data_IF_377489179296
#
_entry.id   IF_377489179296
#
_cell.length_a   1.000
_cell.length_b   1.000
_cell.length_c   1.000
_cell.angle_alpha   90.00
_cell.angle_beta   90.00
_cell.angle_gamma   90.00
#
_symmetry.space_group_name_H-M   'P 1'
#
loop_
_entity.id
_entity.type
_entity.pdbx_description
1 polymer ?
#
# COMPACT_ATOMS: atom_id res chain seq x y z
N UNK A 1 2.07 -9.37 -15.09
CA UNK A 1 0.79 -8.77 -14.37
C UNK A 1 1.18 -9.22 -12.65
N UNK A 2 0.65 -8.48 -11.78
CA UNK A 2 0.89 -8.82 -10.10
C UNK A 2 -0.14 -9.79 -9.61
N UNK A 3 0.33 -10.65 -9.30
CA UNK A 3 -0.74 -11.70 -8.73
C UNK A 3 -1.66 -10.74 -6.98
N UNK A 4 -2.61 -10.88 -7.09
CA UNK A 4 -3.18 -10.13 -5.50
C UNK A 4 -2.38 -10.73 -4.45
N UNK A 5 -2.47 -9.48 -3.39
CA UNK A 5 -1.95 -10.28 -2.49
C UNK A 5 -2.80 -10.71 -1.24
N UNK A 6 -2.37 -12.02 -0.72
CA UNK A 6 -3.00 -11.83 0.80
C UNK A 6 -2.33 -11.36 2.24
N UNK A 7 -1.28 -10.94 2.10
CA UNK A 7 -0.69 -10.52 3.40
C UNK A 7 -1.14 -9.27 3.47
N UNK A 8 -1.41 -8.58 5.05
CA UNK A 8 -1.45 -7.42 5.80
C UNK A 8 -0.71 -6.46 4.69
N UNK A 9 -1.54 -5.12 4.76
CA UNK A 9 -1.64 -4.25 3.88
C UNK A 9 0.21 -3.37 3.75
N UNK A 10 0.67 -3.31 4.96
CA UNK A 10 1.67 -3.52 5.07
C UNK A 10 2.63 -4.08 4.56
N UNK A 11 2.81 -5.44 5.00
CA UNK A 11 3.44 -6.41 4.27
C UNK A 11 3.80 -6.46 2.67
N UNK A 12 2.32 -6.52 2.37
CA UNK A 12 1.92 -6.32 0.72
C UNK A 12 2.43 -5.45 0.41
N UNK A 13 2.66 -4.13 0.63
CA UNK A 13 2.77 -2.97 0.02
C UNK A 13 4.50 -2.73 0.48
N UNK A 14 5.06 -3.47 1.54
CA UNK A 14 6.13 -3.44 1.16
C UNK A 14 7.23 -4.18 0.25
N UNK A 15 6.46 -4.97 0.03
CA UNK A 15 7.23 -6.20 -0.92
C UNK A 15 6.83 -5.57 -2.39
N UNK A 16 5.89 -4.65 -2.92
CA UNK A 16 5.54 -4.20 -4.15
C UNK A 16 6.27 -2.93 -3.81
N UNK A 17 6.44 -2.34 -3.26
CA UNK A 17 7.89 -1.48 -3.35
C UNK A 17 9.35 -2.03 -3.35
N UNK A 18 9.20 -3.16 -2.91
CA UNK A 18 10.89 -3.54 -2.84
C UNK A 18 10.99 -4.31 -4.37
N UNK A 19 10.19 -4.74 -4.84
CA UNK A 19 9.93 -5.27 -6.18
C UNK A 19 9.75 -4.38 -7.47
N UNK A 20 8.97 -2.98 -7.09
CA UNK A 20 9.27 -2.00 -8.52
C UNK A 20 10.40 -1.41 -8.19
N UNK A 21 11.62 -1.45 -7.36
CA UNK A 21 12.61 -1.01 -7.41
C UNK A 21 13.15 0.50 -7.03
N UNK A 22 13.75 1.07 -7.97
CA UNK A 22 15.27 1.96 -7.18
C UNK A 22 14.71 3.08 -6.61
N UNK A 23 13.90 3.69 -6.94
CA UNK A 23 13.05 5.15 -6.58
C UNK A 23 12.65 4.90 -4.95
N UNK A 24 12.37 3.77 -4.12
CA UNK A 24 11.47 3.91 -3.33
C UNK A 24 12.44 2.87 -2.43
N UNK A 25 13.65 2.62 -2.76
CA UNK A 25 14.53 1.37 -2.20
C UNK A 25 15.88 1.58 -1.65
N UNK A 26 16.24 2.23 -0.40
CA UNK A 26 18.07 2.37 -0.13
C UNK A 26 18.86 1.58 -0.69
N UNK A 27 19.96 1.97 -0.66
CA UNK A 27 21.35 1.08 -1.32
C UNK A 27 21.41 0.46 -0.41
N UNK A 28 21.15 0.72 0.97
CA UNK A 28 20.76 -1.00 2.02
C UNK A 28 19.49 -1.64 1.99
N UNK A 29 18.44 -1.56 0.64
CA UNK A 29 17.57 -2.38 0.58
C UNK A 29 16.19 -2.46 1.56
N UNK A 30 16.68 -0.99 1.98
CA UNK A 30 15.16 -0.45 2.81
C UNK A 30 14.09 0.43 2.33
N UNK A 31 13.01 0.31 2.51
CA UNK A 31 12.19 1.51 1.85
C UNK A 31 11.94 2.69 2.58
N UNK A 32 12.26 3.62 1.33
CA UNK A 32 12.06 5.03 1.80
C UNK A 32 10.74 5.36 1.49
N UNK A 33 10.15 5.38 2.81
CA UNK A 33 8.90 5.83 3.36
C UNK A 33 8.39 7.16 3.40
N UNK A 34 9.20 7.94 3.17
CA UNK A 34 9.21 9.74 3.31
C UNK A 34 9.21 10.06 1.68
N UNK A 35 9.70 9.14 1.15
CA UNK A 35 9.77 9.40 -0.45
C UNK A 35 8.45 9.31 -0.94
N UNK A 36 8.03 7.72 -0.61
CA UNK A 36 6.74 7.32 -0.71
C UNK A 36 6.09 8.17 -0.86
N UNK A 37 5.60 8.32 0.83
CA UNK A 37 4.40 9.42 1.21
C UNK A 37 4.26 10.59 0.45
N UNK A 38 5.68 11.15 0.03
CA UNK A 38 5.54 12.37 -0.70
C UNK A 38 4.82 12.57 -2.00
N UNK A 39 4.60 11.31 -2.65
CA UNK A 39 3.96 11.51 -3.79
C UNK A 39 2.37 11.23 -3.67
N UNK A 40 1.96 10.58 -2.66
CA UNK A 40 1.00 9.73 -1.91
C UNK A 40 0.17 11.68 -1.93
N UNK A 41 -1.36 11.27 -2.34
CA UNK A 41 -2.09 12.77 -2.60
C UNK A 41 -2.77 12.40 -1.35
N UNK A 42 -2.89 13.29 -0.28
CA UNK A 42 -3.81 13.75 0.70
C UNK A 42 -3.44 12.48 1.80
N UNK A 43 -2.15 12.06 1.46
CA UNK A 43 -1.43 11.33 2.81
C UNK A 43 -0.19 11.59 3.53
N UNK A 44 -0.51 11.73 4.96
CA UNK A 44 0.39 12.17 5.84
C UNK A 44 1.51 11.28 5.94
N UNK A 45 3.24 11.01 6.18
CA UNK A 45 3.99 10.43 6.32
C UNK A 45 3.13 9.59 7.72
N UNK A 46 3.06 10.51 8.70
CA UNK A 46 2.47 9.47 10.05
C UNK A 46 1.19 7.91 10.07
N UNK A 47 0.24 8.64 8.95
CA UNK A 47 -0.47 7.92 8.77
C UNK A 47 -0.29 6.89 7.85
N UNK A 48 0.97 7.19 6.88
CA UNK A 48 1.31 5.96 6.10
C UNK A 48 1.74 4.71 7.07
N UNK A 49 3.00 5.40 8.04
CA UNK A 49 3.73 4.97 8.61
C UNK A 49 3.09 3.99 9.50
N UNK A 50 1.86 4.26 10.28
CA UNK A 50 1.11 3.59 11.15
C UNK A 50 0.23 2.40 10.69
N UNK A 51 0.06 2.82 9.32
CA UNK A 51 -0.85 2.18 8.73
C UNK A 51 0.06 1.02 9.01
N UNK A 52 1.53 0.96 8.23
CA UNK A 52 2.05 0.06 7.45
C UNK A 52 2.72 -0.44 8.63
N UNK A 53 2.67 -0.46 9.91
CA UNK A 53 2.73 -1.14 11.11
C UNK A 53 2.01 -1.63 11.83
N UNK A 54 0.57 -1.78 11.03
CA UNK A 54 -0.48 -2.23 11.76
C UNK A 54 -1.10 -1.32 12.74
N UNK A 55 -0.90 -0.32 13.13
CA UNK A 55 -1.22 0.70 14.16
C UNK A 55 -2.58 1.36 14.07
N UNK A 56 -2.69 0.96 12.37
CA UNK A 56 -3.92 1.57 11.64
C UNK A 56 -4.28 0.46 11.24
N UNK A 57 -5.69 0.74 10.46
CA UNK A 57 -6.31 -0.14 8.98
C UNK A 57 -6.40 0.73 7.92
N UNK A 58 -5.64 0.18 7.06
CA UNK A 58 -5.49 1.38 5.83
C UNK A 58 -7.39 1.62 5.27
N UNK A 59 -7.17 2.45 4.96
CA UNK A 59 -8.43 3.22 4.09
C UNK A 59 -8.49 3.14 2.64
N UNK A 60 -9.65 3.20 1.97
CA UNK A 60 -9.83 2.65 0.86
C UNK A 60 -9.07 3.87 -0.17
N UNK A 61 -9.20 5.09 0.50
CA UNK A 61 -8.46 5.99 -0.43
C UNK A 61 -6.83 5.93 0.03
N UNK A 62 -6.56 5.27 0.68
CA UNK A 62 -5.20 5.17 0.81
C UNK A 62 -4.73 4.15 0.16
N UNK A 63 -5.21 2.98 -0.29
CA UNK A 63 -5.31 2.03 -0.46
C UNK A 63 -5.56 2.32 -2.40
N UNK A 64 -6.06 2.99 -2.31
CA UNK A 64 -6.53 3.29 -3.82
C UNK A 64 -5.23 4.51 -4.60
N UNK A 65 -5.13 5.03 -3.66
CA UNK A 65 -3.56 6.13 -3.71
C UNK A 65 -2.33 5.13 -3.99
N UNK A 66 -2.01 4.15 -3.44
CA UNK A 66 -0.93 3.33 -3.63
C UNK A 66 -0.91 2.69 -4.50
N UNK A 67 -1.91 2.31 -5.24
CA UNK A 67 -2.40 1.70 -6.62
C UNK A 67 -2.12 2.26 -7.52
N UNK A 68 -2.44 3.92 -7.76
CA UNK A 68 -2.34 4.56 -8.58
C UNK A 68 -0.67 4.81 -8.74
N UNK A 69 -0.06 5.26 -7.81
CA UNK A 69 1.43 5.24 -7.84
C UNK A 69 2.05 4.35 -8.39
N UNK A 70 2.22 2.87 -7.89
CA UNK A 70 2.51 1.84 -8.16
C UNK A 70 2.18 0.85 -9.09
N UNK A 71 1.39 1.70 -9.86
CA UNK A 71 0.28 1.10 -10.80
C UNK A 71 -0.02 -0.35 -11.34
N UNK A 72 -0.50 -0.50 -10.18
CA UNK A 72 -1.49 -1.70 -9.49
C UNK A 72 -2.94 -1.65 -9.31
N UNK A 73 -4.00 -2.50 -9.55
CA UNK A 73 -5.36 -2.38 -9.28
C UNK A 73 -5.59 -2.47 -7.43
N UNK A 74 -6.37 -1.90 -6.81
CA UNK A 74 -6.54 -1.64 -5.65
C UNK A 74 -6.84 -2.94 -5.25
N UNK A 75 -7.54 -3.62 -6.35
CA UNK A 75 -7.81 -5.41 -5.35
C UNK A 75 -6.40 -5.97 -5.06
N UNK A 76 -5.24 -5.59 -5.26
CA UNK A 76 -4.07 -6.31 -5.35
C UNK A 76 -3.93 -6.40 -3.49
N UNK A 77 -4.33 -5.23 -2.60
CA UNK A 77 -4.50 -5.42 -1.34
C UNK A 77 -5.61 -6.34 -0.87
N UNK A 78 -5.37 -7.15 0.36
CA UNK A 78 -6.22 -8.33 0.53
C UNK A 78 -7.63 -6.77 1.14
N UNK A 79 -6.84 -6.41 2.13
CA UNK A 79 -8.13 -5.48 2.82
C UNK A 79 -9.32 -4.74 2.05
N UNK A 80 -9.05 -4.35 0.62
CA UNK A 80 -9.57 -3.70 -0.34
C UNK A 80 -10.49 -4.50 -0.95
N UNK A 81 -10.10 -5.81 -1.51
CA UNK A 81 -10.91 -6.44 -1.37
C UNK A 81 -11.86 -7.09 -0.40
N UNK A 82 -12.21 -7.28 0.78
CA UNK A 82 -12.55 -7.54 2.06
C UNK A 82 -13.98 -6.69 1.92
N UNK A 83 -13.44 -4.70 1.55
CA UNK A 83 -14.66 -4.02 1.72
C UNK A 83 -15.65 -4.28 0.63
N UNK A 84 -14.92 -4.47 -0.34
CA UNK A 84 -15.59 -4.39 -1.43
C UNK A 84 -16.46 -6.10 -1.54
N UNK A 85 -16.37 -7.08 -0.85
CA UNK A 85 -17.11 -8.19 -0.51
C UNK A 85 -18.00 -7.22 0.08
N UNK A 86 -17.82 -6.96 1.33
CA UNK A 86 -18.96 -6.67 2.25
C UNK A 86 -19.61 -5.75 1.69
N UNK A 87 -19.39 -4.77 1.26
CA UNK A 87 -20.16 -3.89 0.30
C UNK A 87 -21.54 -4.64 -1.23
N UNK A 88 -20.70 -5.44 -1.59
CA UNK A 88 -21.72 -6.42 -2.13
C UNK A 88 -22.68 -7.47 -1.47
N UNK A 89 -22.27 -7.99 -0.46
CA UNK A 89 -22.90 -8.70 0.58
C UNK A 89 -23.80 -8.00 1.12
N UNK A 90 -23.97 -6.56 1.36
CA UNK A 90 -24.94 -5.61 1.35
C UNK A 90 -26.10 -5.16 1.01
#
# INVERSE_FOLDING_TARGET
MVEPSDKPFGDALRELLLADGDIYVSAGGNVKWGTFAHVLHGVSYDILRRTVRGERAPSVDLMEECARVLQVWPTYFAEYRAIGFARQAA
#
